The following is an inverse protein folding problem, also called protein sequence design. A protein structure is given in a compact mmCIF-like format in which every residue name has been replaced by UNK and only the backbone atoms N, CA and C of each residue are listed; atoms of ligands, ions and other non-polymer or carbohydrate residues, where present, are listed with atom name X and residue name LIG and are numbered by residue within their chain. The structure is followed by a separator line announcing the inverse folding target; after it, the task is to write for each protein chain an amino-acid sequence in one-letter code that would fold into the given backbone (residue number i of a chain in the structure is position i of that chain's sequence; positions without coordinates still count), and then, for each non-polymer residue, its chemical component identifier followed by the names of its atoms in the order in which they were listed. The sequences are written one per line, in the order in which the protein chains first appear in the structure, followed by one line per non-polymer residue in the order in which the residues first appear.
data_IF_072640277480
#
_entry.id   IF_072640277480
#
_cell.length_a   1.000
_cell.length_b   1.000
_cell.length_c   1.000
_cell.angle_alpha   90.00
_cell.angle_beta   90.00
_cell.angle_gamma   90.00
#
_symmetry.space_group_name_H-M   'P 1'
#
loop_
_entity.id
_entity.type
_entity.pdbx_description
1 polymer ?
#
# COMPACT_ATOMS: atom_id res chain seq x y z
N UNK A 1 -80.40 -58.66 -12.17
CA UNK A 1 -79.14 -59.05 -11.44
C UNK A 1 -77.21 -59.23 -11.63
N UNK A 2 -76.67 -58.52 -10.39
CA UNK A 2 -75.30 -59.33 -11.26
C UNK A 2 -74.88 -59.41 -12.40
N UNK A 3 -73.90 -58.40 -12.89
CA UNK A 3 -72.29 -58.45 -12.96
C UNK A 3 -71.52 -57.64 -13.50
N UNK A 4 -71.22 -56.79 -12.42
CA UNK A 4 -69.79 -55.92 -12.55
C UNK A 4 -68.38 -56.66 -11.85
N UNK A 5 -68.06 -57.01 -13.45
CA UNK A 5 -66.14 -56.40 -12.79
C UNK A 5 -65.58 -56.63 -14.17
N UNK A 6 -64.25 -55.81 -14.25
CA UNK A 6 -63.15 -55.84 -15.29
C UNK A 6 -63.60 -55.24 -16.65
N UNK A 7 -63.50 -53.67 -16.77
CA UNK A 7 -63.09 -52.85 -17.70
C UNK A 7 -62.11 -51.73 -17.07
N UNK A 8 -61.55 -51.41 -16.33
CA UNK A 8 -61.56 -50.27 -15.62
C UNK A 8 -59.93 -50.29 -15.30
N UNK A 9 -58.78 -50.38 -16.18
CA UNK A 9 -57.28 -50.84 -15.91
C UNK A 9 -56.75 -50.74 -17.04
N UNK A 10 -57.06 -49.16 -18.39
CA UNK A 10 -56.02 -48.60 -18.91
C UNK A 10 -56.06 -47.18 -19.49
N UNK A 11 -55.97 -46.53 -18.28
CA UNK A 11 -56.21 -44.89 -18.29
C UNK A 11 -54.49 -44.63 -17.62
N UNK A 12 -53.23 -45.26 -17.92
CA UNK A 12 -52.07 -44.66 -17.02
C UNK A 12 -50.99 -45.02 -17.73
N UNK A 13 -50.47 -45.50 -18.79
CA UNK A 13 -49.17 -46.14 -19.25
C UNK A 13 -48.81 -45.95 -20.50
N UNK A 14 -49.49 -44.22 -21.62
CA UNK A 14 -49.15 -44.05 -22.57
C UNK A 14 -49.06 -42.23 -22.35
N UNK A 15 -48.33 -42.36 -22.02
CA UNK A 15 -47.64 -40.59 -21.85
C UNK A 15 -46.66 -39.93 -21.17
N UNK A 16 -45.56 -41.12 -21.11
CA UNK A 16 -43.89 -41.49 -21.36
C UNK A 16 -43.44 -42.18 -22.10
N UNK A 17 -42.44 -41.53 -22.78
CA UNK A 17 -41.48 -41.42 -23.91
C UNK A 17 -41.75 -40.90 -25.36
N UNK A 18 -41.59 -39.75 -25.16
CA UNK A 18 -41.44 -38.77 -26.56
C UNK A 18 -41.22 -37.61 -26.13
N UNK A 19 -40.46 -37.03 -24.99
CA UNK A 19 -40.27 -35.71 -24.80
C UNK A 19 -38.33 -35.71 -24.80
N UNK A 20 -37.39 -36.78 -24.98
CA UNK A 20 -36.28 -37.20 -24.91
C UNK A 20 -35.04 -36.72 -25.88
N UNK A 21 -34.37 -35.82 -25.77
CA UNK A 21 -33.00 -35.17 -26.71
C UNK A 21 -33.61 -34.88 -28.09
N UNK A 22 -34.15 -32.92 -27.55
CA UNK A 22 -33.59 -32.26 -28.12
C UNK A 22 -33.98 -30.86 -27.14
N UNK A 23 -32.46 -31.16 -26.36
CA UNK A 23 -32.03 -29.75 -25.65
C UNK A 23 -31.60 -28.59 -27.04
N UNK A 24 -32.22 -27.69 -27.11
CA UNK A 24 -31.85 -26.90 -27.86
C UNK A 24 -30.16 -26.91 -27.95
N UNK A 25 -29.23 -26.60 -28.62
CA UNK A 25 -27.96 -25.90 -28.42
C UNK A 25 -28.16 -24.67 -28.77
N UNK A 26 -28.44 -24.26 -27.58
CA UNK A 26 -28.32 -23.00 -27.72
C UNK A 26 -27.08 -22.06 -28.04
N UNK A 27 -27.07 -21.44 -29.13
CA UNK A 27 -26.32 -20.86 -30.46
C UNK A 27 -25.39 -20.33 -29.85
N UNK A 28 -25.80 -19.28 -28.94
CA UNK A 28 -24.27 -18.48 -28.24
C UNK A 28 -24.82 -18.13 -26.57
N UNK A 29 -23.47 -17.85 -25.43
CA UNK A 29 -23.36 -18.07 -24.38
C UNK A 29 -24.39 -16.94 -23.71
N UNK A 30 -24.84 -15.61 -24.40
CA UNK A 30 -26.01 -15.35 -24.26
C UNK A 30 -27.61 -15.55 -23.62
N UNK A 31 -27.85 -16.48 -25.15
CA UNK A 31 -29.36 -17.37 -25.15
C UNK A 31 -29.09 -18.63 -24.31
N UNK A 32 -27.93 -19.24 -23.59
CA UNK A 32 -27.72 -19.86 -22.49
C UNK A 32 -28.19 -19.29 -21.46
N UNK A 33 -26.77 -18.27 -20.93
CA UNK A 33 -26.72 -17.52 -19.89
C UNK A 33 -28.84 -17.23 -19.36
N UNK A 34 -29.53 -16.35 -20.24
CA UNK A 34 -30.61 -16.08 -20.73
C UNK A 34 -31.83 -17.77 -20.13
N UNK A 35 -31.59 -18.68 -20.53
CA UNK A 35 -32.15 -19.67 -20.37
C UNK A 35 -31.74 -20.19 -19.21
N UNK A 36 -30.61 -20.55 -18.42
CA UNK A 36 -30.04 -20.89 -17.41
C UNK A 36 -30.81 -19.54 -15.87
N UNK A 37 -30.81 -18.55 -15.97
CA UNK A 37 -31.53 -17.68 -15.40
C UNK A 37 -33.20 -17.79 -15.13
N UNK A 38 -33.60 -18.51 -16.27
CA UNK A 38 -35.16 -19.15 -16.30
C UNK A 38 -35.22 -20.37 -15.25
N UNK A 39 -34.16 -21.13 -16.06
CA UNK A 39 -34.33 -22.96 -15.55
C UNK A 39 -32.86 -23.14 -14.61
N UNK A 40 -32.60 -22.71 -13.90
CA UNK A 40 -31.20 -23.25 -12.89
C UNK A 40 -30.87 -24.74 -12.84
N UNK A 41 -31.97 -25.55 -12.81
CA UNK A 41 -31.55 -26.63 -12.80
C UNK A 41 -31.17 -27.50 -13.88
N UNK A 42 -30.77 -26.46 -15.44
CA UNK A 42 -30.05 -27.25 -16.35
C UNK A 42 -28.96 -26.81 -16.47
N UNK A 43 -28.63 -26.62 -15.55
CA UNK A 43 -27.23 -26.31 -15.48
C UNK A 43 -26.34 -27.63 -15.19
N UNK A 44 -26.65 -28.24 -15.29
CA UNK A 44 -26.38 -30.09 -14.53
C UNK A 44 -26.17 -30.92 -16.52
N UNK A 45 -26.69 -29.98 -16.81
CA UNK A 45 -26.84 -30.64 -18.37
C UNK A 45 -26.45 -30.14 -19.55
N UNK A 46 -25.80 -29.09 -19.42
CA UNK A 46 -24.84 -27.66 -20.18
C UNK A 46 -23.15 -27.59 -19.57
N UNK A 47 -22.50 -28.18 -20.35
CA UNK A 47 -20.97 -27.77 -20.32
C UNK A 47 -20.68 -26.11 -20.33
N UNK A 48 -20.93 -25.49 -19.48
CA UNK A 48 -21.09 -24.03 -19.26
C UNK A 48 -19.99 -24.09 -17.71
N UNK A 49 -19.29 -22.69 -18.25
CA UNK A 49 -18.02 -22.06 -16.99
C UNK A 49 -18.88 -21.08 -15.98
N UNK A 50 -18.98 -21.19 -15.13
CA UNK A 50 -19.90 -20.01 -14.04
C UNK A 50 -19.39 -18.78 -14.03
N UNK A 51 -18.51 -18.65 -14.30
CA UNK A 51 -17.38 -17.89 -14.02
C UNK A 51 -17.67 -17.10 -15.43
N UNK A 52 -18.37 -17.49 -16.46
CA UNK A 52 -18.53 -16.00 -17.74
C UNK A 52 -19.88 -15.90 -17.76
N UNK A 53 -20.56 -16.79 -16.52
CA UNK A 53 -22.02 -15.98 -16.47
C UNK A 53 -22.00 -14.55 -15.73
N UNK A 54 -23.40 -14.36 -16.61
CA UNK A 54 -23.79 -12.45 -15.88
C UNK A 54 -24.25 -12.67 -14.28
N UNK A 55 -23.99 -11.99 -13.87
CA UNK A 55 -24.91 -11.98 -12.06
C UNK A 55 -25.79 -12.40 -11.65
N UNK A 56 -26.71 -11.89 -12.74
CA UNK A 56 -28.15 -12.15 -12.76
C UNK A 56 -28.31 -13.98 -12.43
N UNK A 57 -27.80 -14.71 -13.70
CA UNK A 57 -27.51 -15.56 -13.60
C UNK A 57 -27.33 -16.53 -12.45
N UNK A 58 -25.89 -15.83 -12.26
CA UNK A 58 -24.80 -16.51 -11.40
C UNK A 58 -26.10 -16.72 -9.79
N UNK A 59 -26.43 -15.52 -9.70
CA UNK A 59 -27.37 -15.41 -8.25
C UNK A 59 -28.46 -16.29 -8.11
N UNK A 60 -29.00 -16.94 -9.61
CA UNK A 60 -30.41 -17.82 -9.82
C UNK A 60 -29.41 -19.28 -9.26
N UNK A 61 -28.39 -19.21 -9.88
CA UNK A 61 -27.74 -20.70 -9.84
C UNK A 61 -27.42 -20.81 -8.31
N UNK A 62 -26.80 -19.80 -7.95
CA UNK A 62 -26.61 -20.18 -6.28
C UNK A 62 -27.25 -20.93 -5.29
N UNK A 63 -28.12 -21.00 -5.75
CA UNK A 63 -29.69 -22.26 -4.83
C UNK A 63 -29.40 -23.54 -5.38
N UNK A 64 -28.60 -23.85 -6.31
CA UNK A 64 -27.99 -25.19 -6.64
C UNK A 64 -27.27 -25.92 -5.77
N UNK A 65 -26.61 -25.05 -4.41
CA UNK A 65 -25.40 -25.77 -3.61
C UNK A 65 -24.49 -26.20 -4.39
N UNK A 66 -23.79 -25.59 -5.59
CA UNK A 66 -22.69 -26.49 -6.55
C UNK A 66 -22.00 -25.84 -6.45
N UNK A 67 -20.56 -26.41 -6.14
CA UNK A 67 -19.30 -25.72 -5.50
C UNK A 67 -18.53 -24.58 -6.73
N UNK A 68 -19.30 -25.04 -8.01
CA UNK A 68 -17.84 -23.83 -8.65
C UNK A 68 -18.75 -23.09 -9.13
N UNK A 69 -20.46 -22.78 -8.83
CA UNK A 69 -21.48 -21.56 -8.91
C UNK A 69 -20.89 -21.25 -7.17
N UNK A 70 -20.83 -21.85 -6.72
CA UNK A 70 -20.72 -21.13 -4.88
C UNK A 70 -19.42 -20.45 -5.47
N UNK A 71 -18.33 -20.84 -5.70
CA UNK A 71 -16.93 -19.99 -5.76
C UNK A 71 -16.85 -19.36 -6.77
N UNK A 72 -17.42 -19.54 -8.04
CA UNK A 72 -17.88 -18.31 -8.89
C UNK A 72 -18.83 -16.92 -8.76
N UNK A 73 -19.61 -17.52 -7.80
CA UNK A 73 -20.39 -16.32 -6.98
C UNK A 73 -19.54 -15.52 -5.95
N UNK A 74 -18.52 -16.39 -5.00
CA UNK A 74 -17.81 -15.68 -4.07
C UNK A 74 -16.74 -14.62 -4.29
N UNK A 75 -16.06 -14.99 -6.10
CA UNK A 75 -15.30 -14.43 -6.71
C UNK A 75 -16.14 -12.88 -7.09
N UNK A 76 -17.36 -13.15 -7.87
CA UNK A 76 -17.80 -11.68 -8.00
C UNK A 76 -18.20 -10.74 -6.82
N UNK A 77 -18.75 -11.73 -5.61
CA UNK A 77 -19.12 -10.54 -4.23
C UNK A 77 -17.49 -10.07 -3.97
N UNK A 78 -16.37 -10.77 -3.93
CA UNK A 78 -15.20 -9.91 -3.87
C UNK A 78 -14.57 -9.05 -4.51
N UNK A 79 -15.14 -9.27 -5.84
CA UNK A 79 -14.50 -8.06 -6.66
C UNK A 79 -15.37 -6.47 -6.82
N UNK A 80 -16.33 -6.75 -6.28
CA UNK A 80 -18.02 -5.89 -5.41
C UNK A 80 -17.50 -5.52 -4.66
N UNK A 81 -16.71 -5.40 -3.50
CA UNK A 81 -16.36 -5.16 -2.28
C UNK A 81 -17.44 -6.23 -1.54
N UNK A 82 -18.17 -7.05 -1.38
CA UNK A 82 -19.38 -7.52 -0.66
C UNK A 82 -19.13 -8.40 0.03
N UNK A 83 -18.06 -8.06 0.72
CA UNK A 83 -17.63 -9.50 1.50
C UNK A 83 -18.20 -9.88 2.81
N UNK A 84 -19.42 -9.30 3.09
CA UNK A 84 -20.04 -9.36 4.61
C UNK A 84 -21.12 -10.67 3.63
N UNK A 85 -21.69 -10.21 2.24
CA UNK A 85 -23.03 -11.20 1.38
C UNK A 85 -22.00 -12.58 1.70
N UNK A 86 -20.40 -12.50 1.39
CA UNK A 86 -19.39 -13.59 1.12
C UNK A 86 -19.54 -14.35 2.21
N UNK A 87 -19.29 -14.09 3.61
CA UNK A 87 -19.18 -14.67 4.83
C UNK A 87 -19.23 -15.98 4.91
N UNK A 88 -20.30 -16.86 4.45
CA UNK A 88 -20.28 -17.93 4.56
C UNK A 88 -19.62 -18.91 3.68
N UNK A 89 -19.38 -18.06 2.30
CA UNK A 89 -19.03 -18.60 1.46
C UNK A 89 -17.58 -19.18 1.61
N UNK A 90 -16.79 -18.71 2.48
CA UNK A 90 -15.11 -18.78 2.76
C UNK A 90 -15.22 -19.58 3.19
N UNK A 91 -15.98 -20.45 4.67
CA UNK A 91 -16.01 -21.48 5.25
C UNK A 91 -16.79 -22.93 4.22
N UNK A 92 -17.33 -22.74 3.11
CA UNK A 92 -18.55 -23.34 2.79
C UNK A 92 -16.77 -23.78 1.14
N UNK A 93 -15.92 -23.54 0.95
CA UNK A 93 -15.58 -23.66 0.11
C UNK A 93 -14.81 -25.06 -0.15
N UNK A 94 -15.02 -25.88 -1.55
CA UNK A 94 -14.88 -26.96 -1.48
C UNK A 94 -12.97 -27.44 -1.43
N UNK A 95 -12.63 -28.30 -0.80
CA UNK A 95 -11.60 -29.24 -0.42
C UNK A 95 -10.48 -28.89 -1.36
N UNK A 96 -11.50 -29.50 -3.04
CA UNK A 96 -10.38 -29.65 -4.45
C UNK A 96 -10.34 -28.94 -5.52
N UNK A 97 -10.84 -27.50 -4.58
CA UNK A 97 -10.25 -26.19 -5.75
C UNK A 97 -9.18 -26.20 -6.09
N UNK A 98 -8.78 -26.41 -7.64
CA UNK A 98 -7.56 -26.12 -8.11
C UNK A 98 -6.40 -25.11 -8.27
N UNK A 99 -5.42 -25.71 -7.62
CA UNK A 99 -4.33 -24.45 -7.15
C UNK A 99 -4.46 -22.90 -7.94
N UNK A 100 -4.58 -23.01 -9.42
CA UNK A 100 -4.78 -21.80 -10.16
C UNK A 100 -6.00 -20.89 -9.78
N UNK A 101 -7.20 -21.22 -9.48
CA UNK A 101 -8.11 -20.84 -8.93
C UNK A 101 -8.35 -20.48 -7.45
N UNK A 102 -7.49 -21.22 -6.60
CA UNK A 102 -7.09 -20.79 -5.36
C UNK A 102 -6.53 -19.44 -5.26
N UNK A 103 -5.16 -19.99 -6.15
CA UNK A 103 -4.22 -18.32 -6.11
C UNK A 103 -4.74 -17.11 -6.82
N UNK A 104 -5.95 -17.27 -7.71
CA UNK A 104 -6.67 -16.51 -8.42
C UNK A 104 -7.41 -15.31 -7.30
N UNK A 105 -7.92 -16.23 -6.19
CA UNK A 105 -8.52 -16.06 -5.00
C UNK A 105 -7.60 -14.98 -4.46
N UNK A 106 -6.82 -15.89 -3.91
CA UNK A 106 -5.76 -15.30 -3.02
C UNK A 106 -5.53 -13.86 -3.48
N UNK A 107 -4.91 -13.83 -4.95
CA UNK A 107 -4.53 -12.19 -5.37
C UNK A 107 -5.57 -11.18 -5.19
N UNK A 108 -6.99 -11.61 -5.72
CA UNK A 108 -7.73 -10.98 -5.56
C UNK A 108 -8.12 -10.07 -4.34
N UNK A 109 -7.81 -10.68 -2.89
CA UNK A 109 -8.02 -10.87 -1.77
C UNK A 109 -6.73 -9.73 -1.20
N UNK A 110 -5.77 -10.01 -1.87
CA UNK A 110 -4.52 -9.03 -1.31
C UNK A 110 -4.90 -7.88 -2.37
N UNK A 111 -5.05 -7.69 -3.61
CA UNK A 111 -5.17 -6.63 -4.25
C UNK A 111 -6.44 -5.28 -3.23
N UNK A 112 -7.21 -6.23 -2.43
CA UNK A 112 -8.67 -5.67 -1.86
C UNK A 112 -8.09 -5.58 -0.74
N UNK A 113 -6.90 -5.93 -0.40
CA UNK A 113 -6.23 -5.48 1.16
C UNK A 113 -7.17 -6.60 2.27
N UNK A 114 -7.64 -7.59 1.89
CA UNK A 114 -8.67 -8.48 2.58
C UNK A 114 -7.74 -9.65 3.44
N UNK A 115 -7.06 -9.15 4.27
CA UNK A 115 -6.57 -9.65 5.52
C UNK A 115 -7.22 -10.78 6.44
N UNK A 116 -8.23 -9.95 6.39
CA UNK A 116 -9.43 -11.23 7.66
C UNK A 116 -9.70 -12.48 6.53
N UNK A 117 -10.00 -12.18 5.51
CA UNK A 117 -10.34 -13.59 4.64
C UNK A 117 -9.57 -14.77 4.20
N UNK A 118 -8.37 -14.22 3.70
CA UNK A 118 -6.77 -14.72 3.71
C UNK A 118 -6.67 -15.70 5.34
N UNK A 119 -6.52 -15.26 6.44
CA UNK A 119 -6.42 -15.69 7.42
C UNK A 119 -7.62 -16.64 7.15
N UNK A 120 -8.73 -16.53 7.00
CA UNK A 120 -9.70 -17.96 7.32
C UNK A 120 -9.76 -18.71 6.35
N UNK A 121 -8.95 -18.01 5.07
CA UNK A 121 -8.80 -19.48 4.25
C UNK A 121 -7.61 -20.48 4.65
N UNK A 122 -6.85 -19.92 5.07
CA UNK A 122 -5.30 -20.92 5.63
C UNK A 122 -5.44 -21.89 6.57
N UNK A 123 -6.80 -21.55 7.78
CA UNK A 123 -7.38 -22.26 8.41
C UNK A 123 -8.33 -23.70 7.69
N UNK A 124 -8.90 -23.39 6.78
CA UNK A 124 -9.67 -24.62 6.54
C UNK A 124 -9.19 -25.36 5.23
N UNK A 125 -8.40 -24.71 4.31
CA UNK A 125 -8.33 -25.20 3.32
C UNK A 125 -6.50 -25.55 2.97
N UNK A 126 -5.91 -26.56 2.40
CA UNK A 126 -4.36 -26.96 2.14
C UNK A 126 -4.07 -25.21 2.08
N UNK A 127 -2.63 -24.76 2.36
CA UNK A 127 -2.09 -23.80 1.88
C UNK A 127 -1.13 -23.89 0.89
N UNK A 128 -1.47 -23.15 -0.33
CA UNK A 128 -0.79 -22.79 -1.38
C UNK A 128 0.63 -22.06 -0.73
N UNK A 129 1.32 -22.39 -1.72
CA UNK A 129 2.71 -21.59 -1.83
C UNK A 129 2.70 -20.18 -2.04
N UNK A 130 1.63 -19.80 -2.58
CA UNK A 130 1.20 -18.52 -2.48
C UNK A 130 0.53 -17.92 -1.50
N UNK A 131 -0.50 -18.83 -0.78
CA UNK A 131 -1.01 -17.87 0.11
C UNK A 131 0.05 -18.08 1.30
N UNK A 132 0.53 -18.96 1.70
CA UNK A 132 1.71 -18.79 2.62
C UNK A 132 2.69 -17.33 2.78
N UNK A 133 3.80 -17.73 1.33
CA UNK A 133 4.31 -16.04 0.79
C UNK A 133 3.61 -14.82 1.14
N UNK A 134 2.09 -14.64 1.37
CA UNK A 134 1.13 -13.72 1.10
C UNK A 134 1.17 -13.35 2.49
N UNK A 135 0.58 -14.29 3.38
CA UNK A 135 0.81 -14.59 5.36
C UNK A 135 1.85 -14.23 6.15
N UNK A 136 2.98 -14.57 5.39
CA UNK A 136 4.41 -14.18 5.93
C UNK A 136 5.32 -13.45 5.41
N UNK A 137 4.61 -12.36 4.17
CA UNK A 137 4.72 -10.91 3.65
C UNK A 137 4.10 -9.98 4.97
N UNK A 138 2.71 -10.14 5.05
CA UNK A 138 1.71 -9.65 6.01
C UNK A 138 2.11 -9.84 7.23
N UNK A 139 2.93 -10.87 7.89
CA UNK A 139 3.63 -11.16 9.11
C UNK A 139 4.97 -10.30 9.66
N UNK A 140 5.38 -9.74 8.50
CA UNK A 140 7.00 -9.63 8.05
C UNK A 140 7.98 -10.80 8.39
N UNK A 141 7.41 -11.90 7.76
CA UNK A 141 8.27 -13.22 7.72
C UNK A 141 10.00 -12.60 6.68
N UNK A 142 10.80 -12.72 7.53
CA UNK A 142 12.63 -12.59 6.96
C UNK A 142 12.34 -12.84 5.11
N UNK A 143 12.91 -11.86 4.48
CA UNK A 143 13.16 -12.85 2.88
C UNK A 143 13.56 -13.79 2.30
N UNK A 144 14.42 -14.29 3.40
CA UNK A 144 15.23 -15.42 2.90
C UNK A 144 14.54 -16.71 3.77
N UNK A 145 13.26 -16.53 4.64
CA UNK A 145 12.43 -17.81 4.62
C UNK A 145 11.29 -17.75 3.98
N UNK A 146 10.85 -17.12 2.84
CA UNK A 146 10.27 -17.15 2.22
C UNK A 146 10.11 -17.71 0.50
N UNK A 147 8.71 -18.10 -0.55
CA UNK A 147 9.05 -18.58 -1.90
C UNK A 147 9.71 -17.67 -2.50
N UNK A 148 10.83 -17.77 -3.18
CA UNK A 148 11.32 -16.75 -3.96
C UNK A 148 10.96 -16.27 -4.90
N UNK A 149 10.25 -17.51 -5.93
CA UNK A 149 9.51 -17.27 -7.01
C UNK A 149 8.36 -16.78 -7.16
N UNK A 150 7.49 -17.06 -5.97
CA UNK A 150 6.20 -16.25 -5.26
C UNK A 150 6.47 -14.58 -5.02
N UNK A 151 7.70 -14.46 -4.63
CA UNK A 151 7.85 -12.93 -4.24
C UNK A 151 8.04 -12.51 -5.93
N UNK A 152 9.16 -13.04 -6.60
CA UNK A 152 9.33 -12.87 -8.21
C UNK A 152 7.43 -12.55 -8.83
N UNK A 153 6.68 -13.28 -8.51
CA UNK A 153 5.65 -13.18 -8.94
C UNK A 153 4.58 -12.06 -8.27
N UNK A 154 4.76 -11.92 -7.13
CA UNK A 154 4.39 -10.44 -6.43
C UNK A 154 5.18 -9.75 -6.69
N UNK A 155 6.04 -9.48 -7.47
CA UNK A 155 6.92 -8.10 -7.83
C UNK A 155 7.36 -7.38 -6.50
N UNK A 156 7.98 -8.50 -5.56
CA UNK A 156 8.07 -7.75 -4.29
C UNK A 156 9.93 -7.71 -4.65
N UNK A 157 10.48 -6.79 -4.15
CA UNK A 157 11.85 -6.43 -4.49
C UNK A 157 12.21 -7.17 -3.16
N UNK A 158 13.36 -7.25 -3.51
CA UNK A 158 14.39 -7.57 -2.29
C UNK A 158 15.87 -6.68 -2.21
N UNK A 159 16.06 -6.29 -0.98
CA UNK A 159 16.75 -5.47 -0.47
C UNK A 159 18.49 -6.35 -1.19
N UNK A 160 19.15 -5.38 -1.83
CA UNK A 160 20.34 -5.89 -2.73
C UNK A 160 21.05 -5.53 -1.52
N UNK A 161 22.63 -6.13 -1.99
CA UNK A 161 23.75 -5.94 -1.12
C UNK A 161 24.24 -4.28 -1.40
N UNK A 162 24.10 -3.61 -2.52
CA UNK A 162 24.18 -2.57 -3.18
C UNK A 162 23.35 -2.26 -4.09
N UNK A 163 23.15 -0.75 -3.94
CA UNK A 163 21.59 -0.05 -4.68
C UNK A 163 22.46 1.19 -5.62
N UNK A 164 22.17 0.86 -6.74
CA UNK A 164 22.76 2.26 -7.73
C UNK A 164 22.05 3.10 -7.78
N UNK A 165 21.97 4.30 -7.30
CA UNK A 165 21.46 5.86 -7.57
C UNK A 165 22.51 6.36 -8.84
N UNK A 166 21.09 7.45 -9.38
CA UNK A 166 21.63 8.09 -10.45
C UNK A 166 22.72 9.04 -9.98
N UNK A 167 23.87 9.50 -11.16
CA UNK A 167 25.11 10.21 -10.66
C UNK A 167 24.57 11.48 -10.45
N UNK A 168 23.79 12.24 -11.19
CA UNK A 168 22.98 13.64 -11.14
C UNK A 168 22.40 13.51 -9.82
N UNK A 169 22.10 12.43 -9.00
CA UNK A 169 21.46 12.54 -7.94
C UNK A 169 21.98 13.44 -6.73
N UNK A 170 20.83 14.35 -5.99
CA UNK A 170 22.14 15.38 -5.23
C UNK A 170 21.72 14.49 -3.64
N UNK A 171 20.22 13.77 -3.47
CA UNK A 171 20.26 12.49 -2.57
C UNK A 171 19.65 11.80 -2.56
N UNK A 172 20.50 10.56 -2.50
CA UNK A 172 20.09 9.54 -2.43
C UNK A 172 19.08 8.86 -0.77
N UNK A 173 17.92 8.57 -1.81
CA UNK A 173 17.10 7.70 -0.61
C UNK A 173 16.61 6.29 -0.82
N UNK A 174 16.85 5.24 0.45
CA UNK A 174 16.51 4.37 0.02
C UNK A 174 15.29 4.28 0.79
N UNK A 175 13.91 3.24 0.19
CA UNK A 175 12.86 2.92 1.09
C UNK A 175 13.07 1.57 1.19
N UNK A 176 12.21 1.65 2.75
CA UNK A 176 12.06 -0.23 3.16
C UNK A 176 10.85 0.08 3.88
N UNK A 177 10.52 -1.27 3.26
CA UNK A 177 9.30 -1.62 4.44
C UNK A 177 8.97 -3.03 5.20
N UNK A 178 8.43 -3.41 6.68
CA UNK A 178 8.43 -4.07 7.13
C UNK A 178 7.76 -5.32 6.71
N UNK A 179 5.88 -4.39 6.13
CA UNK A 179 5.00 -5.58 6.17
C UNK A 179 4.72 -5.61 4.54
N UNK A 180 3.70 -6.13 3.76
CA UNK A 180 3.11 -6.03 2.52
C UNK A 180 2.36 -4.92 2.33
N UNK A 181 1.50 -4.77 3.30
CA UNK A 181 0.71 -3.33 3.51
C UNK A 181 1.60 -1.90 3.39
N UNK A 182 2.54 -1.95 4.04
CA UNK A 182 3.73 -1.01 4.59
C UNK A 182 4.55 -0.89 3.10
N UNK A 183 4.79 -2.14 2.56
CA UNK A 183 5.46 -1.84 1.28
C UNK A 183 4.31 -1.75 -0.03
N UNK A 184 3.15 -1.83 0.07
CA UNK A 184 2.18 -1.03 -1.14
C UNK A 184 2.03 -0.19 -0.96
N UNK A 185 1.66 0.87 0.45
CA UNK A 185 1.50 2.05 0.48
C UNK A 185 2.94 3.00 0.09
N UNK A 186 4.37 1.93 0.70
CA UNK A 186 4.76 3.15 0.28
C UNK A 186 5.03 2.98 -1.16
N UNK A 187 4.88 1.87 -1.96
CA UNK A 187 5.03 2.34 -3.66
C UNK A 187 4.18 3.36 -3.92
N UNK A 188 3.11 3.35 -3.44
CA UNK A 188 1.86 4.19 -4.15
C UNK A 188 2.64 5.61 -3.88
N UNK A 189 3.04 6.13 -2.76
CA UNK A 189 3.37 7.18 -2.03
C UNK A 189 4.54 7.52 -3.14
N UNK A 190 5.49 6.53 -3.93
CA UNK A 190 6.87 6.67 -4.58
C UNK A 190 5.82 7.36 -6.04
N UNK A 191 5.50 6.21 -6.30
CA UNK A 191 4.85 6.45 -7.51
C UNK A 191 4.38 7.99 -7.65
N UNK A 192 3.65 8.40 -7.16
CA UNK A 192 2.60 9.83 -6.70
C UNK A 192 3.94 10.63 -6.71
N UNK A 193 5.19 10.24 -5.86
CA UNK A 193 6.14 11.59 -6.18
C UNK A 193 7.36 11.57 -7.45
N UNK A 194 7.31 10.31 -8.06
CA UNK A 194 8.51 10.56 -9.36
C UNK A 194 7.41 11.36 -10.42
N UNK A 195 6.09 11.10 -10.32
CA UNK A 195 5.45 11.91 -11.45
C UNK A 195 5.73 13.39 -11.41
N UNK A 196 6.18 14.10 -10.37
CA UNK A 196 6.33 15.34 -9.57
C UNK A 196 7.03 15.30 -8.82
N UNK A 197 8.38 15.08 -8.75
CA UNK A 197 9.95 15.29 -7.89
C UNK A 197 9.65 16.25 -6.92
N UNK A 198 9.42 16.65 -5.60
CA UNK A 198 9.98 17.80 -4.74
C UNK A 198 11.02 17.48 -4.17
N UNK A 199 11.99 19.06 -4.04
CA UNK A 199 11.49 20.32 -4.54
C UNK A 199 11.52 20.58 -6.18
N UNK A 200 12.30 19.37 -6.58
CA UNK A 200 12.13 19.76 -8.22
C UNK A 200 12.99 18.42 -8.41
N UNK A 201 12.98 18.14 -10.06
CA UNK A 201 14.01 16.71 -10.44
C UNK A 201 15.64 16.85 -10.06
N UNK A 202 15.81 15.32 -9.24
CA UNK A 202 17.18 14.97 -9.23
C UNK A 202 17.20 15.42 -7.44
N UNK A 203 17.10 15.75 -6.95
CA UNK A 203 16.43 16.76 -5.70
C UNK A 203 16.52 15.33 -4.40
N UNK A 204 15.88 14.62 -4.68
CA UNK A 204 15.50 13.61 -3.83
C UNK A 204 15.31 11.88 -5.00
N UNK A 205 16.10 11.14 -4.66
CA UNK A 205 15.94 9.97 -5.95
C UNK A 205 15.85 8.76 -4.75
N UNK A 206 14.41 8.30 -4.91
CA UNK A 206 13.98 7.62 -4.69
C UNK A 206 14.19 6.25 -5.19
N UNK A 207 15.26 4.77 -4.23
CA UNK A 207 14.92 3.65 -4.62
C UNK A 207 13.72 2.85 -4.96
N UNK A 208 13.90 1.77 -5.59
CA UNK A 208 12.69 1.06 -5.06
C UNK A 208 12.30 0.92 -3.79
N UNK A 209 11.21 0.29 -3.42
CA UNK A 209 10.59 0.22 -2.27
C UNK A 209 11.16 -1.38 -1.82
N UNK A 210 11.98 -1.47 -0.99
CA UNK A 210 12.81 -3.18 -0.92
C UNK A 210 11.96 -3.45 0.75
N UNK A 211 11.25 -4.65 0.45
CA UNK A 211 10.46 -5.20 1.74
C UNK A 211 11.34 -6.11 2.46
N UNK A 212 12.31 -5.76 3.83
CA UNK A 212 13.03 -6.43 5.01
C UNK A 212 12.22 -7.09 6.05
N UNK A 213 10.74 -7.32 5.83
CA UNK A 213 10.59 -7.96 7.01
C UNK A 213 10.78 -7.69 8.68
N UNK A 214 11.04 -8.50 9.39
CA UNK A 214 11.30 -8.20 10.53
C UNK A 214 12.44 -8.16 11.27
N UNK A 215 13.40 -7.57 10.06
CA UNK A 215 14.67 -7.13 9.90
C UNK A 215 15.01 -5.67 10.44
N UNK A 216 13.44 -5.20 10.16
CA UNK A 216 13.37 -3.75 10.71
C UNK A 216 12.48 -3.79 11.82
N UNK A 217 13.17 -3.20 12.69
CA UNK A 217 12.15 -3.29 14.02
C UNK A 217 12.01 -1.92 14.62
N UNK A 218 10.86 -1.77 14.42
CA UNK A 218 9.82 -0.77 14.81
C UNK A 218 9.20 -0.99 15.92
N UNK A 219 9.05 0.61 17.00
CA UNK A 219 8.11 0.71 18.26
C UNK A 219 7.84 1.75 18.11
N UNK A 220 6.50 2.38 18.70
CA UNK A 220 5.95 3.39 18.93
C UNK A 220 7.01 4.34 20.43
N UNK A 221 7.57 5.57 20.24
CA UNK A 221 8.95 5.78 20.77
C UNK A 221 7.57 6.94 21.40
N UNK A 222 8.52 8.05 21.94
CA UNK A 222 7.81 9.52 22.56
C UNK A 222 7.01 9.68 21.99
N UNK A 223 5.63 10.58 22.56
CA UNK A 223 4.51 10.51 22.37
C UNK A 223 3.76 10.16 20.46
N UNK A 224 3.67 8.71 21.11
CA UNK A 224 3.42 8.09 19.56
C UNK A 224 4.58 8.24 18.40
N UNK A 225 5.02 8.43 18.50
CA UNK A 225 5.85 8.69 16.96
C UNK A 225 6.51 7.48 16.75
N UNK A 226 6.69 7.11 15.48
CA UNK A 226 7.50 5.51 15.15
C UNK A 226 8.96 5.56 15.42
N UNK A 227 9.37 4.53 15.48
CA UNK A 227 11.04 4.51 15.66
C UNK A 227 11.31 3.40 15.26
N UNK A 228 12.38 3.33 14.06
CA UNK A 228 12.71 1.84 13.50
C UNK A 228 14.35 1.74 13.66
N UNK A 229 14.78 0.71 14.05
CA UNK A 229 15.74 0.30 13.91
C UNK A 229 16.30 -1.13 13.08
N UNK A 230 17.42 -1.02 12.18
CA UNK A 230 17.77 -2.08 11.66
C UNK A 230 18.25 -3.02 11.91
N UNK A 231 17.95 -4.79 11.71
CA UNK A 231 19.16 -5.01 12.52
C UNK A 231 20.32 -5.91 11.72
N UNK A 232 20.20 -4.83 10.69
CA UNK A 232 21.81 -5.37 9.34
C UNK A 232 22.08 -4.09 8.85
N UNK A 233 23.36 -4.48 8.42
CA UNK A 233 23.70 -3.38 7.26
C UNK A 233 23.02 -2.99 6.14
N UNK A 234 22.90 -1.88 6.05
CA UNK A 234 22.09 -0.93 4.89
C UNK A 234 23.26 -0.76 3.55
N UNK A 235 23.01 -1.05 2.50
CA UNK A 235 23.43 -0.08 1.09
C UNK A 235 23.68 1.29 1.63
N UNK A 236 24.93 1.89 1.03
CA UNK A 236 25.19 3.09 0.94
C UNK A 236 24.06 4.34 0.44
N UNK A 237 23.31 5.44 1.44
CA UNK A 237 22.23 6.24 1.09
C UNK A 237 22.70 7.45 1.83
N UNK A 238 22.39 8.80 1.60
CA UNK A 238 22.16 10.12 2.39
C UNK A 238 21.06 9.79 3.18
N UNK A 239 19.77 9.04 2.72
CA UNK A 239 18.58 9.05 3.56
C UNK A 239 18.28 7.42 3.70
N UNK A 240 17.24 7.65 4.48
CA UNK A 240 16.32 6.10 4.54
C UNK A 240 14.74 6.14 5.18
N UNK A 241 13.83 6.24 4.02
CA UNK A 241 12.73 5.74 4.79
C UNK A 241 11.92 4.63 4.79
N UNK A 242 11.17 4.58 5.97
CA UNK A 242 11.30 3.48 6.37
C UNK A 242 9.57 3.78 6.41
N UNK A 243 8.67 2.62 5.98
CA UNK A 243 7.35 2.74 5.92
C UNK A 243 7.14 1.35 7.19
N UNK A 244 6.19 1.50 8.21
CA UNK A 244 5.75 0.92 8.85
C UNK A 244 3.99 0.63 9.44
N UNK A 245 3.88 0.05 10.41
CA UNK A 245 1.96 -0.02 10.35
C UNK A 245 1.44 0.53 11.46
N UNK A 246 2.29 1.18 12.13
CA UNK A 246 1.96 1.67 13.45
C UNK A 246 2.71 3.16 13.77
N UNK A 247 2.21 4.10 14.97
CA UNK A 247 2.77 5.09 15.26
C UNK A 247 2.57 6.16 14.26
N UNK A 248 3.33 6.90 14.53
CA UNK A 248 2.95 8.30 14.11
C UNK A 248 4.30 8.98 13.12
N UNK A 249 4.36 9.46 11.69
CA UNK A 249 5.79 9.72 11.10
C UNK A 249 6.36 10.91 11.64
N UNK A 250 7.99 10.33 11.27
CA UNK A 250 8.56 11.25 11.82
C UNK A 250 10.14 11.15 11.58
N UNK A 251 10.81 12.47 11.28
CA UNK A 251 12.14 12.28 10.60
C UNK A 251 12.89 12.69 11.95
N UNK A 252 14.45 11.83 12.06
CA UNK A 252 15.42 11.59 12.94
C UNK A 252 16.81 11.56 12.09
N UNK A 253 17.34 12.56 12.37
CA UNK A 253 18.70 12.25 11.54
C UNK A 253 18.52 12.00 10.00
N UNK A 254 19.35 11.08 9.24
CA UNK A 254 19.18 10.92 8.10
C UNK A 254 18.15 9.46 7.85
N UNK A 255 17.19 9.24 9.03
CA UNK A 255 15.67 8.26 8.88
C UNK A 255 14.43 8.97 9.13
N UNK A 256 13.52 8.80 7.96
CA UNK A 256 12.19 9.50 8.10
C UNK A 256 11.92 7.76 8.42
N UNK A 257 10.51 8.02 9.43
CA UNK A 257 9.53 6.47 9.46
C UNK A 257 8.30 7.42 9.03
N UNK A 258 7.65 6.60 8.30
CA UNK A 258 5.95 6.61 7.61
C UNK A 258 5.21 5.66 8.25
N UNK A 259 4.11 6.31 8.45
CA UNK A 259 3.17 4.96 8.49
C UNK A 259 2.10 4.52 7.48
N UNK A 260 1.18 4.10 8.12
CA UNK A 260 -0.26 3.74 7.25
C UNK A 260 -1.26 4.54 7.25
N UNK A 261 -1.29 5.68 7.74
CA UNK A 261 -1.66 6.84 7.86
C UNK A 261 -1.19 8.11 7.19
N UNK A 262 -0.08 8.01 6.72
CA UNK A 262 0.72 8.85 6.05
C UNK A 262 0.45 9.30 4.57
N UNK A 263 0.22 10.34 4.12
CA UNK A 263 -0.56 10.43 2.97
C UNK A 263 0.70 11.38 2.31
N UNK A 264 0.45 11.32 0.74
CA UNK A 264 1.51 12.19 0.31
C UNK A 264 2.19 13.61 0.87
N UNK A 265 0.81 13.88 1.22
CA UNK A 265 1.57 15.84 2.10
C UNK A 265 2.27 15.54 3.00
N UNK A 266 1.96 14.43 3.60
CA UNK A 266 2.86 14.09 4.64
C UNK A 266 4.43 13.58 4.37
N UNK A 267 4.35 13.15 3.71
CA UNK A 267 5.91 12.57 2.57
C UNK A 267 6.52 13.85 2.76
N UNK A 268 5.82 14.59 1.88
CA UNK A 268 6.73 15.60 0.89
C UNK A 268 6.94 16.86 2.72
N UNK A 269 6.28 16.88 3.63
CA UNK A 269 6.44 17.34 4.73
C UNK A 269 7.89 17.23 5.32
N UNK A 270 7.71 15.90 5.68
CA UNK A 270 8.82 15.11 6.30
C UNK A 270 10.20 15.23 5.57
N UNK A 271 10.04 15.47 4.20
CA UNK A 271 10.95 15.30 2.92
C UNK A 271 11.86 16.78 3.07
N UNK A 272 11.26 17.45 3.51
CA UNK A 272 11.69 18.98 3.61
C UNK A 272 12.64 19.07 5.00
N UNK A 273 12.50 18.12 5.80
CA UNK A 273 13.51 17.92 7.38
C UNK A 273 14.71 17.13 7.12
N UNK A 274 15.01 16.72 5.91
CA UNK A 274 16.25 16.28 5.35
C UNK A 274 17.15 17.23 4.72
N UNK A 275 16.03 18.61 4.12
CA UNK A 275 17.47 19.61 4.05
C UNK A 275 17.07 20.34 5.36
N UNK A 276 16.63 20.16 6.77
CA UNK A 276 16.42 20.99 7.35
C UNK A 276 15.90 22.04 8.14
N UNK A 277 15.16 21.53 7.07
CA UNK A 277 13.89 22.55 7.39
C UNK A 277 12.73 22.52 8.90
N UNK A 278 12.43 23.33 9.40
CA UNK A 278 11.80 23.33 10.63
C UNK A 278 10.63 23.33 10.74
N UNK A 279 9.64 23.02 12.01
CA UNK A 279 8.18 22.98 11.95
C UNK A 279 7.91 24.38 12.95
N UNK A 280 7.20 25.09 11.91
CA UNK A 280 6.61 26.22 12.18
C UNK A 280 5.12 26.82 13.19
N UNK A 281 4.87 25.49 14.06
CA UNK A 281 3.69 25.36 15.17
C UNK A 281 4.57 25.60 16.58
N UNK A 282 4.21 25.69 17.30
CA UNK A 282 4.83 25.94 18.58
C UNK A 282 5.23 24.76 19.46
N UNK A 283 6.64 24.84 19.58
CA UNK A 283 7.50 23.93 20.17
C UNK A 283 7.28 24.17 21.85
N UNK A 284 8.05 22.68 22.42
CA UNK A 284 8.09 23.23 24.09
C UNK A 284 8.99 22.16 24.17
N UNK A 285 9.55 22.58 25.59
CA UNK A 285 10.65 21.32 26.56
C UNK A 285 12.05 21.76 26.18
N UNK A 286 13.09 20.45 25.65
CA UNK A 286 14.11 20.73 25.38
C UNK A 286 14.50 21.16 23.92
N UNK A 287 13.75 20.91 22.67
CA UNK A 287 13.61 21.26 21.54
C UNK A 287 13.33 22.89 21.58
N UNK A 288 12.61 23.61 22.06
CA UNK A 288 12.07 25.21 22.51
C UNK A 288 13.78 26.10 22.96
N UNK A 289 14.37 25.04 24.32
CA UNK A 289 15.41 25.75 25.15
C UNK A 289 16.58 25.32 24.06
N UNK A 290 17.16 24.96 23.07
CA UNK A 290 18.14 24.30 22.44
C UNK A 290 17.72 25.05 20.83
N UNK A 291 16.87 25.53 20.63
CA UNK A 291 16.05 26.32 19.34
C UNK A 291 15.78 27.90 19.60
N UNK A 292 15.34 27.89 20.42
CA UNK A 292 14.73 29.59 20.71
C UNK A 292 15.18 30.43 21.51
N UNK A 293 16.46 29.65 22.55
CA UNK A 293 17.64 30.71 23.48
C UNK A 293 18.52 31.09 22.55
N UNK A 294 18.69 31.24 21.39
CA UNK A 294 19.87 31.53 20.24
C UNK A 294 18.88 32.31 19.45
N UNK A 295 20.23 33.57 18.84
CA UNK A 295 19.56 34.06 17.97
C UNK A 295 20.23 33.65 16.84
N UNK A 296 19.72 34.01 15.22
CA UNK A 296 20.23 33.54 13.77
C UNK A 296 19.10 32.74 12.84
N UNK A 297 19.73 32.62 11.79
CA UNK A 297 19.28 31.65 10.81
C UNK A 297 19.07 30.11 11.46
N UNK A 298 18.12 29.60 11.79
CA UNK A 298 18.37 28.31 12.37
C UNK A 298 18.14 26.85 11.58
N UNK A 299 17.16 27.23 10.28
CA UNK A 299 16.45 26.71 9.26
C UNK A 299 16.55 27.39 8.19
N UNK A 300 16.71 26.84 6.71
CA UNK A 300 15.80 27.54 5.31
C UNK A 300 14.50 28.31 5.71
N UNK A 301 13.43 28.01 6.70
CA UNK A 301 12.46 28.71 6.66
C UNK A 301 12.29 29.53 8.21
N UNK A 302 13.31 29.37 9.28
CA UNK A 302 13.67 29.72 10.43
C UNK A 302 14.43 30.81 10.67
N UNK A 303 13.97 31.65 11.10
CA UNK A 303 14.83 32.54 12.01
C UNK A 303 14.32 33.09 13.37
N UNK A 304 15.55 32.68 14.12
CA UNK A 304 15.12 33.18 15.80
C UNK A 304 16.29 34.73 16.04
N UNK A 305 15.14 35.75 17.35
CA UNK A 305 15.81 36.77 17.17
C UNK A 305 14.82 37.90 17.07
N UNK A 306 15.38 39.01 17.24
CA UNK A 306 14.58 40.49 17.16
C UNK A 306 13.92 40.70 16.13
N UNK A 307 12.84 41.19 15.99
CA UNK A 307 12.44 41.46 14.45
C UNK A 307 13.09 42.39 13.59
N UNK A 308 13.95 43.75 13.96
CA UNK A 308 14.78 44.36 13.38
C UNK A 308 15.92 43.46 12.44
N UNK A 309 16.53 42.29 13.05
CA UNK A 309 17.78 41.10 12.43
C UNK A 309 17.05 40.31 11.52
N UNK A 310 15.56 40.14 11.49
CA UNK A 310 15.00 39.34 10.71
C UNK A 310 15.42 39.46 9.34
N UNK A 311 15.28 38.27 8.20
CA UNK A 311 15.58 39.11 7.09
C UNK A 311 14.20 39.42 6.41
N UNK A 312 14.57 40.27 5.54
CA UNK A 312 13.62 41.19 4.79
C UNK A 312 12.24 40.63 4.29
N UNK A 313 11.50 40.66 4.69
CA UNK A 313 9.78 40.13 4.22
C UNK A 313 9.49 39.10 4.79
N UNK A 314 10.27 38.80 5.84
CA UNK A 314 10.05 37.60 7.50
C UNK A 314 9.10 38.01 7.93
N UNK A 315 8.04 37.42 8.66
CA UNK A 315 7.06 37.25 9.40
C UNK A 315 7.33 36.88 10.93
N UNK A 316 6.21 36.91 11.95
CA UNK A 316 6.35 36.19 13.13
C UNK A 316 5.63 34.95 12.58
N UNK A 317 6.25 33.84 13.53
CA UNK A 317 6.32 32.08 13.52
C UNK A 317 5.76 32.07 14.93
N UNK A 318 4.90 31.09 14.94
CA UNK A 318 4.41 30.17 16.14
C UNK A 318 5.76 29.54 16.74
N UNK A 319 6.50 28.97 16.09
CA UNK A 319 7.69 28.24 16.91
C UNK A 319 8.02 28.56 18.37
N UNK A 320 8.77 29.35 18.35
CA UNK A 320 9.13 30.11 19.55
C UNK A 320 8.41 30.62 20.38
N UNK A 321 7.08 30.66 20.73
CA UNK A 321 5.81 31.19 21.75
C UNK A 321 6.81 31.02 23.00
N UNK A 322 6.89 29.99 23.16
CA UNK A 322 8.01 29.74 24.34
C UNK A 322 9.00 29.42 24.90
N UNK A 323 9.97 29.97 23.96
CA UNK A 323 11.37 30.59 24.28
C UNK A 323 11.96 32.35 24.27
N UNK A 324 13.02 32.34 24.64
CA UNK A 324 13.72 33.58 25.20
C UNK A 324 13.17 34.57 23.79
N UNK A 325 13.38 34.39 22.56
CA UNK A 325 13.71 35.15 21.53
C UNK A 325 11.87 34.68 20.68
N UNK A 326 12.11 35.86 19.68
CA UNK A 326 10.79 35.16 18.71
C UNK A 326 10.90 34.66 17.30
N UNK A 327 10.40 33.84 16.68
CA UNK A 327 10.86 33.24 15.56
C UNK A 327 10.36 33.56 14.24
N UNK A 328 10.53 33.58 13.33
CA UNK A 328 10.38 34.35 12.01
C UNK A 328 10.35 33.14 10.94
N UNK A 329 9.61 33.73 10.31
CA UNK A 329 9.12 32.68 8.53
C UNK A 329 9.06 33.16 7.63
N UNK A 330 9.62 33.08 6.64
CA UNK A 330 9.14 33.43 4.72
C UNK A 330 8.53 34.12 4.01
N UNK A 331 6.93 33.51 5.09
CA UNK A 331 5.66 33.14 4.42
C UNK A 331 4.66 34.27 5.07
N UNK A 332 3.77 34.66 5.14
CA UNK A 332 2.97 35.38 5.90
C UNK A 332 1.34 34.52 5.79
N UNK A 333 1.56 33.70 5.20
CA UNK A 333 0.51 32.70 5.04
C UNK A 333 0.81 31.50 5.99
N UNK A 334 -0.04 30.24 6.22
CA UNK A 334 0.05 29.41 6.74
C UNK A 334 0.67 28.02 5.52
N UNK A 335 2.16 27.56 6.37
CA UNK A 335 3.02 26.81 5.25
C UNK A 335 2.65 25.30 5.57
N UNK A 336 3.04 24.91 4.91
CA UNK A 336 3.38 23.04 5.10
C UNK A 336 4.15 22.91 6.18
N UNK A 337 4.83 23.49 6.50
CA UNK A 337 5.90 23.09 7.74
C UNK A 337 4.96 23.46 9.10
N UNK A 338 4.00 24.11 9.15
CA UNK A 338 2.85 24.54 10.26
C UNK A 338 1.62 23.85 10.17
N UNK A 339 1.19 23.60 9.02
CA UNK A 339 -0.01 22.65 8.93
C UNK A 339 0.68 21.80 7.55
N UNK A 340 0.65 20.34 8.12
CA UNK A 340 1.28 19.20 7.27
C UNK A 340 0.52 19.37 5.68
N UNK A 341 -1.37 19.66 5.80
CA UNK A 341 -1.79 18.92 4.93
C UNK A 341 -2.06 19.76 3.62
N UNK A 342 -1.91 21.31 4.10
CA UNK A 342 -1.28 22.27 3.05
C UNK A 342 -0.89 22.00 2.12
N UNK A 343 -0.42 22.58 0.94
CA UNK A 343 0.47 22.17 -0.33
C UNK A 343 1.67 22.85 -0.56
N UNK A 344 2.35 21.95 -0.82
CA UNK A 344 3.93 23.20 -0.69
C UNK A 344 3.50 24.28 -1.43
N UNK A 345 3.79 25.79 -0.91
CA UNK A 345 3.97 26.55 -1.77
C UNK A 345 5.75 26.97 -2.76
N UNK A 346 5.32 28.10 -3.48
CA UNK A 346 6.30 27.96 -4.74
C UNK A 346 7.85 28.89 -3.76
N UNK A 347 6.98 29.37 -2.69
CA UNK A 347 8.20 30.17 -2.00
C UNK A 347 9.10 29.18 -1.19
N UNK A 348 8.65 28.27 -0.67
CA UNK A 348 8.67 27.18 -0.38
C UNK A 348 9.71 26.27 -1.01
N UNK A 349 9.11 25.77 -2.07
CA UNK A 349 9.95 24.83 -3.07
C UNK A 349 10.83 25.72 -3.35
N UNK A 350 11.02 27.26 -3.88
CA UNK A 350 12.82 27.89 -3.88
C UNK A 350 13.58 27.66 -3.20
N UNK A 351 13.04 28.04 -1.35
CA UNK A 351 13.88 28.25 -0.59
C UNK A 351 14.40 26.45 -0.36
N UNK A 352 13.52 25.56 -0.78
CA UNK A 352 13.94 24.11 -0.09
C UNK A 352 15.42 24.01 -1.85
N UNK A 353 14.49 24.03 -3.19
CA UNK A 353 15.78 24.15 -4.34
C UNK A 353 16.69 24.83 -3.98
N UNK A 354 16.97 25.65 -3.62
CA UNK A 354 18.41 26.60 -2.91
C UNK A 354 19.00 25.70 -1.91
N UNK A 355 18.74 25.29 -0.87
CA UNK A 355 19.15 24.74 0.56
C UNK A 355 19.82 23.28 -0.10
N UNK A 356 19.02 22.37 -0.97
CA UNK A 356 19.25 21.37 -1.81
C UNK A 356 20.69 21.62 -2.51
N UNK A 357 20.24 22.60 -3.32
CA UNK A 357 21.82 22.95 -4.17
C UNK A 357 23.32 23.53 -3.48
N UNK A 358 22.92 24.53 -2.43
CA UNK A 358 23.99 24.46 -1.48
C UNK A 358 24.57 23.39 -0.58
N UNK A 359 23.77 22.40 -0.62
CA UNK A 359 23.98 21.39 0.52
C UNK A 359 25.39 20.38 -0.70
N UNK A 360 24.72 20.27 -1.65
CA UNK A 360 25.14 19.54 -2.58
C UNK A 360 27.00 19.67 -3.01
N UNK A 361 27.26 21.74 -3.48
CA UNK A 361 28.12 21.97 -3.78
C UNK A 361 29.21 21.77 -2.59
N UNK A 362 28.27 21.88 -1.63
CA UNK A 362 29.50 21.31 -0.50
C UNK A 362 29.81 20.62 -0.41
N UNK A 363 29.29 19.12 -0.96
CA UNK A 363 29.97 17.77 -0.65
C UNK A 363 30.68 17.47 -1.65
N UNK A 364 30.31 18.29 -2.95
CA UNK A 364 31.41 18.31 -4.46
C UNK A 364 32.44 18.59 -4.03
N UNK A 365 32.34 19.78 -3.15
CA UNK A 365 33.97 20.90 -2.87
C UNK A 365 34.52 19.91 -2.03
N UNK A 366 34.05 19.07 -0.83
CA UNK A 366 34.72 18.13 0.37
C UNK A 366 35.29 16.93 -0.28
N UNK A 367 34.90 16.43 -1.29
CA UNK A 367 34.87 15.33 -2.52
C UNK A 367 36.30 15.58 -2.90
N UNK A 368 36.25 16.69 -4.15
CA UNK A 368 37.39 17.29 -4.81
C UNK A 368 38.59 17.85 -3.84
N UNK A 369 38.60 18.47 -2.59
CA UNK A 369 39.67 18.67 -1.65
C UNK A 369 40.33 16.99 -1.08
N UNK A 370 39.31 16.18 -0.90
CA UNK A 370 40.17 15.15 -0.37
C UNK A 370 40.97 14.09 -1.09
N UNK A 371 40.22 14.52 -2.64
CA UNK A 371 41.42 13.23 -3.68
C UNK A 371 42.66 14.61 -4.09
N UNK A 372 42.63 15.72 -3.70
CA UNK A 372 43.63 16.63 -3.46
C UNK A 372 44.77 16.06 -2.58
N UNK A 373 44.18 15.95 -1.17
CA UNK A 373 45.00 15.79 -0.48
C UNK A 373 45.40 14.09 -0.40
N UNK A 374 45.17 12.87 -0.94
CA UNK A 374 45.24 11.68 -1.13
C UNK A 374 46.63 11.88 -2.60
N UNK A 375 47.01 12.49 -3.34
CA UNK A 375 47.29 12.86 -4.57
C UNK A 375 49.02 13.53 -4.19
N UNK A 376 48.62 14.25 -3.19
CA UNK A 376 50.19 14.96 -2.44
C UNK A 376 50.55 14.28 -1.52
#
# INVERSE_FOLDING_TARGET
MLKRAKYFLFCLFLVVISSSVDHPRLSNEFSQATFLERFPQAYYFVDINPFYLPTSTLEKLRFLDDPEVNLAWLFHLAREDEFHKARFLWQALPANISETRFNELVDLLVLKQRWEELTTLSKHLKATERLETVLGLKLGVLPDKLNEVQLGELSIALLPQQVTFNTECKNNVLLLADRFSAYQHLNALRDKYLLKPEPGQNSFCLSKVYYVGNALKCEEGFKGFATCNMMRDLPESDFIIVMTTNGLANVRGAQMTLTMTSDYDVLVHELMHFSGFEDEYAIYGQKARWLCNSEGIKAPNLFVGLPENAPQGWVKSETCQNGTFDAFKPATKWSKMQFQELPLSEQYRQLWQKKVQQDWLIEQQKLANNVQTIIN
#
